data_IF_816319270101
#
_entry.id   IF_816319270101
#
_cell.length_a   1.000
_cell.length_b   1.000
_cell.length_c   1.000
_cell.angle_alpha   90.00
_cell.angle_beta   90.00
_cell.angle_gamma   90.00
#
_symmetry.space_group_name_H-M   'P 1'
#
loop_
_entity.id
_entity.type
_entity.pdbx_description
1 polymer ?
#
# COMPACT_ATOMS: atom_id res chain seq x y z
N UNK A 1 16.82 -16.02 13.91
CA UNK A 1 15.82 -15.22 13.54
C UNK A 1 16.25 -14.11 14.38
N UNK A 2 15.92 -12.66 13.33
CA UNK A 2 16.66 -12.08 14.14
C UNK A 2 15.04 -11.30 14.75
N UNK A 3 15.13 -11.48 15.70
CA UNK A 3 13.82 -10.26 16.67
C UNK A 3 13.87 -9.20 16.43
N UNK A 4 13.26 -8.62 15.89
CA UNK A 4 13.06 -6.91 15.64
C UNK A 4 13.13 -6.36 17.54
N UNK A 5 13.76 -4.86 17.22
CA UNK A 5 13.89 -4.26 18.83
C UNK A 5 12.43 -3.52 18.83
N UNK A 6 12.37 -3.29 20.29
CA UNK A 6 10.80 -2.82 20.05
C UNK A 6 11.35 -1.03 19.55
N UNK A 7 12.09 -0.62 19.56
CA UNK A 7 12.91 0.97 18.57
C UNK A 7 12.92 0.43 17.52
N UNK A 8 12.73 -0.46 17.19
CA UNK A 8 13.16 -0.66 15.15
C UNK A 8 11.39 -0.85 15.18
N UNK A 9 10.67 -1.92 15.63
CA UNK A 9 9.10 -1.71 15.61
C UNK A 9 8.67 -0.32 16.07
N UNK A 10 8.74 1.12 16.94
CA UNK A 10 8.72 2.27 16.71
C UNK A 10 8.94 2.74 15.46
N UNK A 11 10.21 2.61 14.79
CA UNK A 11 10.39 3.34 13.82
C UNK A 11 10.00 2.80 12.50
N UNK A 12 9.90 1.56 12.38
CA UNK A 12 8.50 1.11 11.33
C UNK A 12 7.52 1.46 11.36
N UNK A 13 6.55 1.66 12.47
CA UNK A 13 5.05 2.11 12.46
C UNK A 13 5.05 3.63 12.47
N UNK A 14 6.27 4.23 12.55
CA UNK A 14 6.15 5.70 12.27
C UNK A 14 5.91 5.91 10.78
N UNK A 15 6.74 5.36 9.75
CA UNK A 15 7.09 5.32 8.42
C UNK A 15 6.04 4.22 7.61
N UNK A 16 5.32 3.17 8.31
CA UNK A 16 4.60 2.36 7.57
C UNK A 16 3.52 3.11 6.63
N UNK A 17 2.65 4.30 7.26
CA UNK A 17 1.75 4.95 6.28
C UNK A 17 2.40 5.44 5.09
N UNK A 18 3.38 6.23 5.33
CA UNK A 18 3.60 6.61 4.08
C UNK A 18 4.75 5.47 3.30
N UNK A 19 5.06 4.60 3.62
CA UNK A 19 5.71 3.46 2.61
C UNK A 19 4.34 2.94 2.10
N UNK A 20 3.28 2.56 2.37
CA UNK A 20 2.20 2.60 1.60
C UNK A 20 1.41 3.08 0.95
N UNK A 21 1.16 4.15 0.99
CA UNK A 21 1.34 5.84 0.24
C UNK A 21 2.10 5.90 -1.22
N UNK A 22 3.42 5.08 -0.58
CA UNK A 22 4.56 5.50 -1.89
C UNK A 22 3.96 4.09 -2.75
N UNK A 23 3.30 3.37 -2.41
CA UNK A 23 3.44 2.02 -3.26
C UNK A 23 1.95 2.23 -4.30
N UNK A 24 1.24 3.13 -4.34
CA UNK A 24 0.22 3.62 -4.53
C UNK A 24 0.70 4.64 -6.17
N UNK A 25 1.77 4.92 -5.91
CA UNK A 25 2.73 5.83 -7.11
C UNK A 25 2.91 4.79 -8.40
N UNK A 26 3.56 3.39 -7.90
CA UNK A 26 3.41 2.42 -8.69
C UNK A 26 2.33 1.67 -9.11
N UNK A 27 1.25 2.03 -8.95
CA UNK A 27 -0.11 1.90 -9.74
C UNK A 27 -0.24 2.36 -10.28
N UNK A 28 -0.34 3.92 -10.21
CA UNK A 28 -1.14 4.78 -11.07
C UNK A 28 0.16 5.17 -12.42
N UNK A 29 1.44 4.94 -11.95
CA UNK A 29 2.66 4.85 -13.05
C UNK A 29 2.47 3.60 -13.95
N UNK A 30 1.54 2.02 -13.35
CA UNK A 30 1.47 1.36 -14.62
C UNK A 30 1.56 1.83 -15.67
N UNK A 31 1.86 0.79 -16.84
CA UNK A 31 2.01 0.91 -18.07
C UNK A 31 1.09 -0.23 -18.99
N UNK A 32 0.50 -0.96 -18.18
CA UNK A 32 -0.59 -1.84 -18.54
C UNK A 32 -0.99 -2.19 -17.20
N UNK A 33 -2.92 -2.71 -17.58
CA UNK A 33 -3.52 -3.33 -16.37
C UNK A 33 -2.76 -4.43 -15.89
N UNK A 34 -2.11 -5.22 -16.29
CA UNK A 34 -1.49 -6.41 -15.41
C UNK A 34 -0.47 -5.69 -14.52
N UNK A 35 0.03 -4.72 -14.67
CA UNK A 35 1.13 -4.31 -13.80
C UNK A 35 0.41 -3.56 -12.84
N UNK A 36 -0.80 -2.92 -13.14
CA UNK A 36 -1.85 -2.08 -12.28
C UNK A 36 -2.21 -2.93 -11.30
N UNK A 37 -3.00 -4.00 -11.95
CA UNK A 37 -3.43 -4.63 -10.50
C UNK A 37 -2.63 -5.71 -9.71
N UNK A 38 -1.14 -5.91 -10.37
CA UNK A 38 -0.11 -6.73 -9.73
C UNK A 38 0.28 -5.53 -8.57
N UNK A 39 0.30 -4.26 -8.87
CA UNK A 39 1.08 -3.34 -8.38
C UNK A 39 -0.22 -3.34 -7.12
N UNK A 40 -1.32 -2.95 -7.32
CA UNK A 40 -2.75 -3.00 -6.22
C UNK A 40 -2.35 -4.79 -4.97
N UNK A 41 -2.31 -5.25 -5.85
CA UNK A 41 -2.39 -6.65 -5.31
C UNK A 41 -0.83 -6.68 -3.83
N UNK A 42 0.23 -6.18 -4.47
CA UNK A 42 1.22 -5.82 -3.66
C UNK A 42 1.38 -4.78 -3.08
N UNK A 43 0.29 -4.00 -3.21
CA UNK A 43 0.04 -2.48 -1.62
C UNK A 43 -0.59 -3.46 -1.34
N UNK A 44 -1.93 -4.19 -1.23
CA UNK A 44 -2.70 -4.70 -0.53
C UNK A 44 -2.32 -5.78 0.27
N UNK A 45 -1.21 -6.39 -0.01
CA UNK A 45 -0.33 -7.51 0.50
C UNK A 45 0.30 -7.13 1.97
N UNK A 46 0.93 -5.86 1.13
CA UNK A 46 1.12 -5.13 2.24
C UNK A 46 1.04 -4.33 3.50
N UNK A 47 0.11 -3.50 3.09
CA UNK A 47 -0.99 -2.99 3.79
C UNK A 47 -1.32 -3.70 4.78
N UNK A 48 -2.02 -5.17 4.63
CA UNK A 48 -2.28 -6.80 5.14
C UNK A 48 -1.21 -6.61 6.42
N UNK A 49 0.01 -7.02 5.94
CA UNK A 49 1.29 -7.54 6.84
C UNK A 49 1.13 -6.17 8.24
N UNK A 50 1.09 -4.99 7.70
CA UNK A 50 1.38 -3.62 8.38
C UNK A 50 0.12 -3.76 9.58
N UNK A 51 -0.96 -4.43 9.10
CA UNK A 51 -2.08 -4.67 10.39
C UNK A 51 -1.86 -6.04 11.09
N UNK A 52 -1.16 -6.84 10.42
CA UNK A 52 -0.92 -8.26 11.37
C UNK A 52 0.07 -8.07 12.38
N UNK A 53 1.13 -6.97 12.26
CA UNK A 53 2.25 -7.04 12.96
C UNK A 53 1.99 -5.88 14.15
N UNK A 54 0.30 -5.19 13.97
CA UNK A 54 -0.08 -4.44 14.80
C UNK A 54 0.78 -3.02 14.66
N UNK A 55 1.21 -2.82 13.27
CA UNK A 55 2.00 -1.70 12.54
C UNK A 55 1.14 -0.34 12.16
N UNK A 56 -0.09 -0.46 12.06
CA UNK A 56 -0.90 0.86 11.81
C UNK A 56 -2.52 -0.16 12.46
N UNK A 57 -2.89 1.46 12.85
CA UNK A 57 -4.52 1.23 13.52
C UNK A 57 -5.27 0.56 12.43
N UNK A 58 -6.65 -0.19 12.90
CA UNK A 58 -7.83 -0.04 11.95
C UNK A 58 -7.94 1.04 11.00
N UNK A 59 -8.49 1.72 11.21
CA UNK A 59 -8.79 3.62 10.95
C UNK A 59 -7.66 3.98 9.61
N UNK A 60 -6.57 3.15 10.13
CA UNK A 60 -5.36 3.43 9.01
C UNK A 60 -5.22 2.22 7.78
N UNK A 61 -5.46 1.07 8.10
CA UNK A 61 -5.84 0.27 7.72
C UNK A 61 -6.70 0.40 6.46
N UNK A 62 -7.68 0.51 6.90
CA UNK A 62 -9.08 0.83 6.17
C UNK A 62 -9.09 1.90 5.22
N UNK A 63 -8.59 3.16 5.52
CA UNK A 63 -8.06 4.42 4.42
C UNK A 63 -6.69 3.75 3.56
N UNK A 64 -5.53 3.31 4.26
CA UNK A 64 -4.97 2.64 3.26
C UNK A 64 -5.45 1.92 2.08
N UNK A 65 -6.39 0.61 2.30
CA UNK A 65 -6.82 -0.40 1.46
C UNK A 65 -7.85 0.51 0.15
N UNK A 66 -8.61 1.58 0.92
CA UNK A 66 -9.15 2.34 0.03
C UNK A 66 -8.34 3.05 -0.92
N UNK A 67 -7.26 3.32 -0.18
CA UNK A 67 -6.51 4.42 -0.79
C UNK A 67 -5.85 3.44 -2.22
N UNK A 68 -5.81 2.02 -2.30
CA UNK A 68 -5.01 1.15 -3.13
C UNK A 68 -5.81 0.96 -4.36
N UNK A 69 -7.42 0.98 -4.01
CA UNK A 69 -8.60 0.52 -5.11
C UNK A 69 -8.54 2.20 -5.57
N UNK A 70 -8.84 3.04 -4.96
CA UNK A 70 -9.08 4.72 -5.79
C UNK A 70 -7.61 4.53 -6.66
N UNK A 71 -6.31 4.47 -6.26
CA UNK A 71 -5.23 4.88 -7.01
C UNK A 71 -5.64 3.26 -8.62
N UNK A 72 -6.19 2.21 -8.35
CA UNK A 72 -6.36 1.38 -9.45
C UNK A 72 -7.46 2.14 -10.52
N UNK A 73 -8.43 2.84 -9.53
CA UNK A 73 -9.82 3.57 -10.32
C UNK A 73 -8.86 4.53 -11.21
N UNK A 74 -8.59 5.18 -10.51
CA UNK A 74 -7.78 6.31 -11.07
C UNK A 74 -6.79 6.29 -12.54
N UNK A 75 -5.80 4.71 -12.28
CA UNK A 75 -4.96 4.56 -13.37
C UNK A 75 -5.95 4.28 -14.32
N UNK A 76 -7.21 3.41 -14.41
CA UNK A 76 -8.06 2.75 -15.11
C UNK A 76 -8.99 4.02 -16.01
N UNK A 77 -8.83 5.02 -14.57
CA UNK A 77 -9.38 6.30 -15.79
C UNK A 77 -8.80 7.55 -16.44
N UNK A 78 -7.36 7.44 -16.23
CA UNK A 78 -6.55 7.78 -17.16
C UNK A 78 -6.16 6.95 -18.60
N UNK A 79 -6.19 6.04 -18.62
CA UNK A 79 -6.00 4.94 -19.73
C UNK A 79 -7.48 4.90 -20.64
N UNK A 80 -8.00 4.70 -19.93
CA UNK A 80 -9.28 4.24 -20.71
C UNK A 80 -9.91 5.37 -21.73
N UNK A 81 -9.33 6.86 -21.54
CA UNK A 81 -9.60 7.97 -21.96
C UNK A 81 -8.52 8.25 -23.20
N UNK A 82 -7.37 7.34 -23.41
CA UNK A 82 -6.68 7.09 -24.61
C UNK A 82 -6.87 6.25 -25.75
#
# INVERSE_FOLDING_TARGET
MATLTPEQIAAIRAEAPENARGKFLDITESATEEDAQKHTEQAKAYISTLREYLLIEHAEFKALDQGADQALRDWAKAHRKS
#
